data_IF_362224571049
#
_entry.id   IF_362224571049
#
_cell.length_a   1.000
_cell.length_b   1.000
_cell.length_c   1.000
_cell.angle_alpha   90.00
_cell.angle_beta   90.00
_cell.angle_gamma   90.00
#
_symmetry.space_group_name_H-M   'P 1'
#
loop_
_entity.id
_entity.type
_entity.pdbx_description
1 polymer ?
#
# COMPACT_ATOMS: atom_id res chain seq x y z
N UNK A 1 7.85 -6.49 -11.92
CA UNK A 1 7.02 -7.61 -10.91
C UNK A 1 5.25 -7.29 -11.73
N UNK A 2 4.93 -8.37 -11.76
CA UNK A 2 3.48 -8.51 -12.15
C UNK A 2 2.38 -7.84 -10.86
N UNK A 3 1.30 -7.83 -11.02
CA UNK A 3 0.82 -8.01 -9.58
C UNK A 3 0.34 -8.75 -8.65
N UNK A 4 0.02 -9.96 -9.51
CA UNK A 4 -0.59 -11.67 -8.41
C UNK A 4 0.57 -11.73 -8.33
N UNK A 5 2.27 -11.91 -8.79
CA UNK A 5 3.65 -12.24 -8.40
C UNK A 5 3.52 -11.38 -6.97
N UNK A 6 3.79 -9.92 -7.04
CA UNK A 6 4.00 -9.00 -5.98
C UNK A 6 3.20 -9.72 -4.55
N UNK A 7 2.10 -9.88 -4.57
CA UNK A 7 1.08 -10.09 -3.83
C UNK A 7 1.34 -11.44 -3.16
N UNK A 8 1.62 -12.25 -3.89
CA UNK A 8 2.24 -13.86 -3.35
C UNK A 8 3.09 -13.99 -2.61
N UNK A 9 4.64 -12.86 -3.44
CA UNK A 9 5.43 -12.54 -2.56
C UNK A 9 5.20 -12.06 -1.29
N UNK A 10 4.42 -10.96 -1.17
CA UNK A 10 3.95 -10.23 0.13
C UNK A 10 3.57 -11.38 1.12
N UNK A 11 2.82 -11.70 0.69
CA UNK A 11 2.12 -13.16 1.55
C UNK A 11 3.14 -14.20 2.10
N UNK A 12 3.84 -14.43 1.58
CA UNK A 12 4.70 -15.77 1.21
C UNK A 12 5.91 -14.72 2.61
N UNK A 13 6.38 -14.04 2.17
CA UNK A 13 7.06 -13.33 3.47
C UNK A 13 6.58 -13.13 5.07
N UNK A 14 5.30 -12.09 4.55
CA UNK A 14 5.03 -11.93 5.92
C UNK A 14 4.15 -13.24 6.79
N UNK A 15 4.72 -14.17 5.89
CA UNK A 15 3.71 -15.59 6.77
C UNK A 15 5.33 -16.72 7.41
N UNK A 16 6.25 -16.38 6.50
CA UNK A 16 7.52 -16.66 7.41
C UNK A 16 7.85 -16.02 8.51
N UNK A 17 7.88 -14.76 8.36
CA UNK A 17 8.00 -13.80 9.85
C UNK A 17 7.31 -13.87 10.71
N UNK A 18 5.93 -14.34 10.42
CA UNK A 18 4.83 -14.52 11.46
C UNK A 18 5.30 -15.80 12.25
N UNK A 19 5.30 -16.79 11.21
CA UNK A 19 5.30 -18.34 12.53
C UNK A 19 7.13 -18.35 12.76
N UNK A 20 7.79 -17.35 12.90
CA UNK A 20 9.61 -17.09 12.93
C UNK A 20 9.03 -16.77 14.79
N UNK A 21 8.52 -15.53 14.51
CA UNK A 21 7.86 -14.65 15.68
C UNK A 21 7.13 -15.43 16.78
N UNK A 22 6.11 -15.89 16.34
CA UNK A 22 4.69 -16.75 16.83
C UNK A 22 5.86 -17.51 18.29
N UNK A 23 7.10 -18.12 17.44
CA UNK A 23 7.87 -19.04 18.65
C UNK A 23 8.08 -18.66 19.58
N UNK A 24 8.75 -17.27 20.07
CA UNK A 24 9.03 -16.91 20.95
C UNK A 24 8.31 -15.72 21.50
N UNK A 25 7.49 -15.80 21.94
CA UNK A 25 6.10 -14.50 22.17
C UNK A 25 6.55 -13.52 23.16
N UNK A 26 7.76 -12.72 22.99
CA UNK A 26 8.19 -11.34 23.76
C UNK A 26 7.22 -10.39 23.15
N UNK A 27 7.08 -8.97 23.90
CA UNK A 27 5.88 -8.12 23.47
C UNK A 27 6.61 -7.45 22.15
N UNK A 28 7.61 -7.56 21.83
CA UNK A 28 8.03 -6.73 20.26
C UNK A 28 7.61 -7.95 19.42
N UNK A 29 8.17 -9.09 19.58
CA UNK A 29 7.57 -10.08 18.56
C UNK A 29 5.85 -10.51 18.69
N UNK A 30 5.30 -9.94 19.79
CA UNK A 30 3.45 -10.05 18.94
C UNK A 30 3.49 -9.00 18.68
N UNK A 31 3.93 -7.88 18.71
CA UNK A 31 3.44 -6.59 17.71
C UNK A 31 4.33 -6.72 16.36
N UNK A 32 5.42 -7.72 16.27
CA UNK A 32 5.50 -8.27 14.70
C UNK A 32 4.77 -8.96 14.19
N UNK A 33 4.39 -10.26 14.84
CA UNK A 33 3.06 -10.85 14.22
C UNK A 33 1.77 -10.11 14.01
N UNK A 34 1.38 -9.30 14.92
CA UNK A 34 0.00 -8.31 14.50
C UNK A 34 0.07 -7.43 13.24
N UNK A 35 1.22 -6.80 13.22
CA UNK A 35 1.63 -6.13 12.04
C UNK A 35 1.81 -6.90 10.42
N UNK A 36 2.23 -7.80 10.79
CA UNK A 36 2.47 -8.58 9.67
C UNK A 36 1.26 -9.21 9.24
N UNK A 37 0.26 -9.64 9.98
CA UNK A 37 -0.88 -10.22 10.06
C UNK A 37 -1.80 -9.25 9.32
N UNK A 38 -1.86 -7.91 9.85
CA UNK A 38 -2.26 -6.72 9.28
C UNK A 38 -2.38 -6.50 7.88
N UNK A 39 -0.75 -6.46 7.62
CA UNK A 39 -0.11 -6.22 6.60
C UNK A 39 -0.68 -7.26 5.42
N UNK A 40 -0.98 -8.79 5.48
CA UNK A 40 -1.56 -10.03 4.91
C UNK A 40 -3.09 -9.46 4.75
N UNK A 41 -3.83 -8.89 5.73
CA UNK A 41 -5.16 -8.80 5.46
C UNK A 41 -5.65 -7.31 4.66
N UNK A 42 -4.83 -6.58 4.64
CA UNK A 42 -4.48 -5.29 4.37
C UNK A 42 -4.24 -5.69 2.44
N UNK A 43 -3.30 -6.98 2.27
CA UNK A 43 -2.72 -7.41 1.04
C UNK A 43 -4.00 -8.35 0.20
N UNK A 44 -4.66 -8.67 0.75
CA UNK A 44 -6.18 -10.07 0.38
C UNK A 44 -6.93 -8.83 -0.29
N UNK A 45 -7.38 -7.61 0.34
CA UNK A 45 -8.35 -6.96 0.22
C UNK A 45 -7.75 -5.73 -1.20
N UNK A 46 -6.62 -5.22 -1.10
CA UNK A 46 -5.95 -4.49 -1.98
C UNK A 46 -5.60 -5.05 -3.50
N UNK A 47 -5.13 -6.93 -3.17
CA UNK A 47 -5.03 -6.99 -4.56
C UNK A 47 -5.76 -6.89 -5.79
N UNK A 48 -7.45 -7.52 -5.61
CA UNK A 48 -8.62 -7.30 -6.76
C UNK A 48 -8.83 -6.14 -6.70
N UNK A 49 -8.18 -4.62 -5.83
CA UNK A 49 -8.54 -3.74 -6.56
C UNK A 49 -7.74 -2.76 -7.23
N UNK A 50 -6.03 -3.53 -6.79
CA UNK A 50 -5.27 -3.37 -7.71
C UNK A 50 -5.07 -3.78 -9.15
N UNK A 51 -5.64 -4.66 -9.74
CA UNK A 51 -5.90 -5.48 -10.45
C UNK A 51 -7.00 -4.64 -11.71
N UNK A 52 -8.25 -5.06 -10.74
CA UNK A 52 -9.29 -3.97 -11.23
C UNK A 52 -8.48 -2.51 -12.17
N UNK A 53 -8.04 -1.59 -11.25
CA UNK A 53 -7.59 -0.29 -11.54
C UNK A 53 -6.72 -0.63 -13.12
N UNK A 54 -5.84 -1.47 -12.50
CA UNK A 54 -4.82 -1.63 -13.74
C UNK A 54 -5.76 -1.89 -15.74
N UNK A 55 -6.56 -2.68 -15.55
CA UNK A 55 -7.43 -2.16 -16.65
C UNK A 55 -8.13 -0.96 -16.70
N UNK A 56 -8.47 -0.01 -15.84
CA UNK A 56 -9.16 1.32 -15.98
C UNK A 56 -8.02 2.45 -16.09
N UNK A 57 -6.82 2.48 -16.15
CA UNK A 57 -6.20 3.22 -15.98
C UNK A 57 -6.05 4.34 -17.55
N UNK A 58 -5.92 3.50 -18.47
CA UNK A 58 -5.94 3.67 -19.95
C UNK A 58 -7.18 4.64 -20.31
N UNK A 59 -8.50 4.66 -19.47
CA UNK A 59 -9.50 5.30 -20.49
C UNK A 59 -9.48 6.77 -20.03
N UNK A 60 -8.72 6.84 -18.55
CA UNK A 60 -8.71 8.55 -17.70
C UNK A 60 -7.06 8.97 -18.22
N UNK A 61 -5.82 8.30 -19.36
CA UNK A 61 -5.16 9.12 -19.95
C UNK A 61 -5.08 10.27 -21.00
N UNK A 62 -4.58 10.98 -21.08
CA UNK A 62 -4.94 12.27 -21.94
C UNK A 62 -4.16 11.75 -23.09
N UNK A 63 -3.26 10.81 -23.80
CA UNK A 63 -3.34 10.12 -24.76
C UNK A 63 -2.23 8.52 -24.56
N UNK A 64 -2.49 7.91 -25.48
CA UNK A 64 -1.38 6.79 -25.79
C UNK A 64 -0.17 7.00 -24.98
N UNK A 65 0.81 7.91 -25.13
CA UNK A 65 1.68 8.42 -25.39
C UNK A 65 2.12 9.34 -23.77
N UNK A 66 0.59 9.85 -23.22
CA UNK A 66 0.79 10.87 -22.63
C UNK A 66 -0.08 9.98 -21.11
N UNK A 67 0.79 8.97 -20.55
CA UNK A 67 -0.18 8.51 -18.97
C UNK A 67 0.03 9.12 -17.59
N UNK A 68 -1.67 10.29 -17.71
CA UNK A 68 -1.39 11.10 -16.60
C UNK A 68 -2.88 11.27 -16.24
N UNK A 69 -3.09 10.32 -15.11
CA UNK A 69 -3.79 10.26 -14.16
C UNK A 69 -3.76 10.30 -12.32
N UNK A 70 -4.70 10.75 -11.81
CA UNK A 70 -4.43 10.08 -10.35
C UNK A 70 -4.76 8.85 -9.58
N UNK A 71 -5.58 7.89 -10.83
CA UNK A 71 -5.10 6.63 -10.40
C UNK A 71 -4.09 5.88 -10.46
N UNK A 72 -3.33 6.14 -11.77
CA UNK A 72 -2.08 5.49 -12.45
C UNK A 72 -1.08 5.87 -11.54
N UNK A 73 -0.93 7.22 -10.04
CA UNK A 73 -0.74 7.39 -9.41
C UNK A 73 -0.49 6.55 -8.16
N UNK A 74 -1.62 6.56 -7.86
CA UNK A 74 -1.70 5.97 -6.42
C UNK A 74 -2.28 4.58 -6.74
N UNK A 75 -2.20 3.85 -7.82
CA UNK A 75 -1.52 2.63 -7.68
C UNK A 75 -0.30 2.52 -7.63
N UNK A 76 0.56 3.23 -8.46
CA UNK A 76 2.08 3.45 -8.60
C UNK A 76 2.52 3.21 -6.70
N UNK A 77 2.17 4.29 -6.14
CA UNK A 77 2.43 5.07 -4.53
C UNK A 77 1.92 3.15 -3.61
N UNK A 78 0.89 2.78 -4.26
CA UNK A 78 0.28 1.37 -3.16
C UNK A 78 1.52 -0.17 -3.49
N UNK A 79 1.93 -0.39 -5.06
CA UNK A 79 2.79 -0.84 -5.35
C UNK A 79 4.27 -0.81 -4.88
N UNK A 80 4.60 0.59 -4.42
CA UNK A 80 5.72 1.22 -3.93
C UNK A 80 5.54 0.91 -2.60
N UNK A 81 5.19 0.94 -1.65
CA UNK A 81 4.74 0.67 -0.17
C UNK A 81 4.68 -0.94 -0.38
N UNK A 82 4.19 -1.38 -1.38
CA UNK A 82 4.19 -3.16 -0.71
C UNK A 82 5.17 -3.71 -0.89
N UNK A 83 6.02 -3.28 -2.12
CA UNK A 83 7.99 -3.50 -2.91
C UNK A 83 8.67 -3.50 -1.30
N UNK A 84 8.34 -2.02 -0.86
CA UNK A 84 9.28 -1.58 0.49
C UNK A 84 9.07 -2.59 1.37
N UNK A 85 7.65 -3.10 2.33
CA UNK A 85 7.10 -4.16 2.83
C UNK A 85 8.03 -5.44 2.68
N UNK A 86 8.03 -5.95 0.86
CA UNK A 86 8.47 -6.87 1.02
C UNK A 86 10.25 -6.94 1.07
N UNK A 87 11.06 -5.55 1.31
CA UNK A 87 12.28 -5.68 1.32
C UNK A 87 12.74 -5.68 2.54
N UNK A 88 11.79 -4.81 3.54
CA UNK A 88 11.94 -5.13 4.72
C UNK A 88 11.98 -6.49 5.77
N UNK A 89 10.29 -7.08 5.04
CA UNK A 89 10.54 -8.20 5.24
C UNK A 89 11.37 -9.26 5.64
N UNK A 90 12.26 -9.46 3.92
CA UNK A 90 12.98 -9.99 3.66
C UNK A 90 14.16 -9.57 4.37
N UNK A 91 14.70 -8.42 4.55
CA UNK A 91 15.93 -8.18 5.37
C UNK A 91 15.61 -8.71 6.91
N UNK A 92 14.26 -8.52 7.24
CA UNK A 92 14.22 -9.16 8.94
C UNK A 92 13.90 -10.58 8.87
N UNK A 93 13.92 -11.73 8.07
CA UNK A 93 14.11 -12.86 7.86
C UNK A 93 15.13 -13.31 7.64
N UNK A 94 16.31 -12.41 6.97
CA UNK A 94 17.53 -12.48 6.84
C UNK A 94 18.56 -12.44 8.30
N UNK A 95 17.79 -11.34 9.25
CA UNK A 95 19.04 -10.78 10.35
C UNK A 95 18.18 -11.00 11.38
N UNK A 96 16.78 -11.50 11.72
CA UNK A 96 16.34 -11.57 12.89
C UNK A 96 16.95 -12.94 13.76
N UNK A 97 17.82 -13.38 13.76
CA UNK A 97 18.70 -14.53 14.39
C UNK A 97 20.29 -13.99 14.86
N UNK A 98 20.32 -12.63 14.46
CA UNK A 98 21.88 -11.87 14.32
C UNK A 98 21.53 -11.66 15.78
N UNK A 99 22.30 -11.37 16.39
CA UNK A 99 23.04 -10.84 17.54
C UNK A 99 22.89 -9.00 17.50
N UNK A 100 23.14 -8.64 16.46
CA UNK A 100 23.08 -6.86 16.35
C UNK A 100 21.75 -7.01 15.27
N UNK A 101 20.58 -7.35 15.70
CA UNK A 101 19.29 -7.37 15.13
C UNK A 101 18.63 -6.36 16.09
N UNK A 102 18.69 -4.99 15.26
CA UNK A 102 17.83 -4.18 16.30
C UNK A 102 15.83 -4.40 16.12
N UNK A 103 15.59 -5.60 16.86
CA UNK A 103 14.36 -5.71 17.42
C UNK A 103 13.50 -5.00 17.04
N UNK A 104 12.97 -3.82 17.82
CA UNK A 104 12.06 -3.32 18.21
C UNK A 104 12.52 -1.64 17.28
N UNK A 105 13.61 -1.45 16.54
CA UNK A 105 13.60 -0.75 15.44
C UNK A 105 12.78 -1.10 14.13
N UNK A 106 13.08 -2.56 13.86
CA UNK A 106 12.26 -2.91 12.53
C UNK A 106 11.40 -3.59 13.05
N UNK A 107 10.66 -3.44 14.33
CA UNK A 107 8.89 -3.67 14.71
C UNK A 107 8.68 -2.67 14.00
N UNK A 108 8.91 -1.48 14.36
CA UNK A 108 8.58 0.19 14.77
C UNK A 108 8.55 0.39 13.18
N UNK A 109 9.49 -0.04 11.95
CA UNK A 109 8.76 0.52 10.76
C UNK A 109 8.15 -0.68 10.23
N UNK A 110 8.51 -1.37 10.38
CA UNK A 110 6.74 -2.39 9.98
C UNK A 110 5.67 -1.92 9.94
N UNK A 111 5.45 -1.76 11.46
CA UNK A 111 4.54 -0.87 11.97
C UNK A 111 4.07 0.31 11.06
N UNK A 112 4.91 1.58 11.01
CA UNK A 112 4.53 2.55 10.26
C UNK A 112 4.33 1.94 9.18
N UNK A 113 4.83 1.30 7.85
CA UNK A 113 4.43 0.71 6.70
C UNK A 113 2.89 0.04 6.87
N UNK A 114 2.74 -0.63 8.10
CA UNK A 114 1.33 -1.37 8.23
C UNK A 114 0.26 -0.38 8.24
N UNK A 115 0.44 1.33 8.90
CA UNK A 115 0.02 2.16 9.01
C UNK A 115 -0.53 2.53 7.78
N UNK A 116 0.63 3.16 6.98
CA UNK A 116 0.96 3.64 5.54
C UNK A 116 -0.08 2.78 4.63
N UNK A 117 0.23 1.27 4.56
CA UNK A 117 -0.75 0.68 3.60
C UNK A 117 -2.48 0.37 4.31
N UNK A 118 -2.29 1.04 5.62
CA UNK A 118 -4.26 0.72 5.61
C UNK A 118 -5.01 2.11 5.07
N UNK A 119 -4.35 3.19 5.07
CA UNK A 119 -4.52 4.35 4.49
C UNK A 119 -4.57 4.41 3.38
N UNK A 120 -3.62 3.68 2.82
CA UNK A 120 -3.40 3.55 0.99
C UNK A 120 -4.54 2.88 0.50
N UNK A 121 -5.12 1.40 1.68
CA UNK A 121 -6.00 1.06 0.87
C UNK A 121 -7.38 1.71 1.29
N UNK A 122 -7.47 3.07 2.27
CA UNK A 122 -8.60 3.30 2.15
C UNK A 122 -8.69 4.74 0.89
N UNK A 123 -7.59 5.13 0.86
CA UNK A 123 -7.26 5.92 -0.93
C UNK A 123 -7.89 5.05 -2.05
N UNK A 124 -7.99 4.07 -2.29
CA UNK A 124 -8.35 2.55 -3.28
C UNK A 124 -9.43 2.65 -3.08
N UNK A 125 -10.15 2.60 -1.81
CA UNK A 125 -11.48 2.35 -2.13
C UNK A 125 -12.81 3.93 -2.19
N UNK A 126 -11.54 4.58 -1.53
CA UNK A 126 -12.50 6.08 -1.78
C UNK A 126 -12.36 6.47 -3.62
N UNK A 127 -11.10 5.97 -4.08
CA UNK A 127 -10.86 6.13 -5.47
C UNK A 127 -11.97 5.54 -6.28
N UNK A 128 -12.18 3.81 -6.20
CA UNK A 128 -12.92 3.19 -6.76
C UNK A 128 -14.69 3.80 -6.62
N UNK A 129 -14.73 4.32 -5.31
CA UNK A 129 -16.02 4.70 -4.94
C UNK A 129 -16.54 6.25 -5.92
N UNK A 130 -15.60 6.97 -5.86
CA UNK A 130 -15.65 7.69 -6.76
C UNK A 130 -15.93 7.44 -8.44
N UNK A 131 -15.08 6.46 -8.89
CA UNK A 131 -15.20 5.72 -10.31
C UNK A 131 -16.35 5.23 -10.31
N UNK A 132 -17.07 4.60 -9.14
CA UNK A 132 -18.48 3.83 -9.81
C UNK A 132 -19.80 5.12 -9.30
N UNK A 133 -19.17 6.42 -8.62
CA UNK A 133 -20.61 7.53 -8.77
C UNK A 133 -20.28 8.39 -9.95
N UNK A 134 -19.28 8.62 -11.21
CA UNK A 134 -18.90 9.08 -12.18
C UNK A 134 -19.50 8.55 -13.27
N UNK A 135 -19.66 8.68 -14.84
CA UNK A 135 -20.00 7.99 -15.67
C UNK A 135 -18.90 7.76 -16.48
N UNK A 136 -19.20 6.75 -17.33
CA UNK A 136 -17.66 5.65 -17.67
C UNK A 136 -16.79 6.76 -18.92
N UNK A 137 -15.81 7.38 -18.33
CA UNK A 137 -14.60 7.76 -18.91
C UNK A 137 -14.89 9.61 -18.15
N UNK A 138 -15.63 9.58 -17.69
CA UNK A 138 -15.54 11.05 -16.87
C UNK A 138 -15.00 11.28 -15.26
N UNK A 139 -13.99 11.93 -15.71
CA UNK A 139 -13.18 12.28 -14.25
C UNK A 139 -13.94 13.05 -13.52
N UNK A 140 -14.64 14.21 -14.23
CA UNK A 140 -16.08 15.43 -13.14
C UNK A 140 -17.23 14.92 -13.29
N UNK A 141 -17.68 15.07 -11.94
CA UNK A 141 -19.02 15.08 -11.73
C UNK A 141 -19.71 15.80 -12.44
N UNK A 142 -20.74 15.36 -13.51
CA UNK A 142 -21.74 16.25 -14.26
C UNK A 142 -22.20 17.61 -13.03
N UNK A 143 -22.79 18.56 -13.81
CA UNK A 143 -22.18 19.87 -12.77
C UNK A 143 -23.47 20.14 -12.17
N UNK A 144 -24.62 19.22 -11.98
CA UNK A 144 -25.88 19.51 -11.03
C UNK A 144 -25.49 18.76 -9.64
N UNK A 145 -24.89 17.76 -9.05
CA UNK A 145 -24.59 17.69 -7.96
C UNK A 145 -23.19 18.08 -7.20
N UNK A 146 -22.04 17.95 -8.06
CA UNK A 146 -20.99 18.14 -7.57
C UNK A 146 -19.81 16.66 -7.21
N UNK A 147 -19.09 16.90 -6.31
CA UNK A 147 -18.45 15.94 -4.98
C UNK A 147 -19.49 16.32 -4.14
N UNK A 148 -20.08 15.48 -3.77
CA UNK A 148 -20.80 15.45 -2.05
C UNK A 148 -19.94 16.04 -1.16
N UNK A 149 -21.01 16.50 -0.16
CA UNK A 149 -19.56 17.06 0.92
C UNK A 149 -19.18 15.77 2.06
N UNK A 150 -20.18 14.70 1.75
CA UNK A 150 -19.72 13.56 2.34
C UNK A 150 -18.57 13.10 1.92
N UNK A 151 -18.03 13.12 0.68
CA UNK A 151 -16.84 12.71 -0.35
C UNK A 151 -15.55 13.85 0.19
N UNK A 152 -16.15 15.42 0.21
CA UNK A 152 -14.83 15.98 0.86
C UNK A 152 -14.41 15.70 2.21
N UNK A 153 -15.69 15.51 3.25
CA UNK A 153 -15.39 15.26 4.63
C UNK A 153 -14.22 13.45 4.82
N UNK A 154 -15.25 13.22 4.13
CA UNK A 154 -14.44 11.76 4.26
C UNK A 154 -12.89 11.74 3.34
N UNK A 155 -12.54 12.45 2.65
CA UNK A 155 -11.56 12.62 2.31
C UNK A 155 -10.45 13.70 3.58
N UNK A 156 -10.55 14.55 3.74
CA UNK A 156 -10.31 14.94 4.74
C UNK A 156 -10.20 14.50 6.04
N UNK A 157 -10.97 13.53 6.47
CA UNK A 157 -10.52 12.56 7.31
C UNK A 157 -9.51 11.53 7.43
N UNK A 158 -8.99 11.65 6.03
CA UNK A 158 -7.80 10.52 5.92
C UNK A 158 -6.80 10.59 6.85
N UNK A 159 -5.98 10.02 7.22
CA UNK A 159 -5.05 10.18 8.03
C UNK A 159 -3.78 10.34 7.24
N UNK A 160 -3.00 11.58 7.16
CA UNK A 160 -2.18 11.86 6.10
C UNK A 160 -0.85 11.41 6.98
N UNK A 161 -0.45 11.92 8.30
CA UNK A 161 0.70 11.54 8.94
C UNK A 161 1.72 9.65 8.95
N UNK A 162 0.54 9.24 8.74
CA UNK A 162 1.19 7.80 8.43
C UNK A 162 2.85 7.75 7.15
N UNK A 163 2.55 8.68 6.05
CA UNK A 163 3.21 8.78 4.87
C UNK A 163 4.14 10.16 5.67
N UNK A 164 4.78 10.41 6.63
CA UNK A 164 5.53 10.87 6.68
C UNK A 164 6.86 10.22 7.84
N UNK A 165 7.82 10.48 8.70
CA UNK A 165 8.69 9.98 9.24
C UNK A 165 9.30 8.79 8.93
N UNK A 166 8.98 7.77 9.25
CA UNK A 166 9.63 6.36 9.06
C UNK A 166 9.30 5.74 7.43
N UNK A 167 8.16 6.22 7.16
CA UNK A 167 7.66 6.19 5.54
C UNK A 167 7.73 7.31 4.73
N UNK A 168 8.54 8.25 4.66
CA UNK A 168 8.65 9.16 4.02
C UNK A 168 9.73 8.83 2.73
N UNK A 169 9.25 9.13 2.06
CA UNK A 169 9.34 8.87 0.58
C UNK A 169 9.52 7.42 -0.40
N UNK A 170 8.88 6.92 0.18
CA UNK A 170 9.00 5.64 -0.29
C UNK A 170 7.71 5.80 -1.94
N UNK A 171 7.18 6.74 -1.96
CA UNK A 171 6.49 6.98 -2.73
C UNK A 171 7.53 7.65 -3.91
N UNK A 172 8.65 8.01 -3.95
CA UNK A 172 9.62 8.69 -5.20
C UNK A 172 10.84 7.97 -5.53
N UNK A 173 10.97 6.62 -4.44
CA UNK A 173 12.16 5.51 -4.24
C UNK A 173 12.12 4.63 -5.20
N UNK A 174 10.95 4.01 -5.60
CA UNK A 174 11.05 3.32 -7.23
C UNK A 174 12.28 3.80 -7.70
N UNK A 175 13.31 3.01 -7.46
CA UNK A 175 14.77 2.98 -8.44
C UNK A 175 14.16 2.44 -9.85
N UNK A 176 14.22 3.63 -10.75
CA UNK A 176 13.71 3.55 -11.87
C UNK A 176 15.62 3.64 -12.77
N UNK A 177 15.96 2.08 -13.36
CA UNK A 177 16.91 1.44 -14.00
C UNK A 177 17.30 3.09 -14.65
N UNK A 178 18.17 3.91 -14.28
CA UNK A 178 18.59 4.85 -15.20
C UNK A 178 18.86 4.15 -16.91
N UNK A 179 18.52 4.34 -17.67
CA UNK A 179 19.05 3.67 -19.04
C UNK A 179 20.54 4.17 -19.77
#
# INVERSE_FOLDING_TARGET
>A
MDVRTMFLLLHSVTEDNIRFFRLNPTETARRFVTAFSQIQEHGRHLQPLVQSFTGIFPIFDFDERTPANGYRSLIKVVRSCILHIIHKSRYISANRRSIFFRTNHNCMEIEAYCSALCQLRALVYFAQRLLTANKHGDLFFGEEKGLSEDFLHESNSMHKGCFYGRCLGFQVSAVQPRR
#
